data_IF_377771638204
#
_entry.id   IF_377771638204
#
_cell.length_a   1.000
_cell.length_b   1.000
_cell.length_c   1.000
_cell.angle_alpha   90.00
_cell.angle_beta   90.00
_cell.angle_gamma   90.00
#
_symmetry.space_group_name_H-M   'P 1'
#
loop_
_entity.id
_entity.type
_entity.pdbx_description
1 polymer ?
#
# COMPACT_ATOMS: atom_id res chain seq x y z
N UNK A 1 11.97 -17.16 -31.65
CA UNK A 1 12.53 -15.58 -31.75
C UNK A 1 11.29 -14.33 -31.37
N UNK A 2 10.20 -14.89 -31.40
CA UNK A 2 8.89 -14.17 -31.23
C UNK A 2 8.82 -13.76 -29.75
N UNK A 3 8.56 -15.21 -29.24
CA UNK A 3 8.42 -15.51 -27.92
C UNK A 3 9.31 -14.53 -26.78
N UNK A 4 10.68 -14.78 -27.18
CA UNK A 4 11.49 -13.93 -26.16
C UNK A 4 11.11 -12.83 -26.56
N UNK A 5 11.24 -12.17 -27.10
CA UNK A 5 10.74 -10.58 -27.51
C UNK A 5 9.43 -10.14 -26.53
N UNK A 6 8.64 -10.95 -26.89
CA UNK A 6 7.48 -10.53 -26.26
C UNK A 6 7.27 -10.59 -24.83
N UNK A 7 8.32 -11.67 -24.07
CA UNK A 7 8.42 -12.33 -22.79
C UNK A 7 9.49 -10.75 -22.40
N UNK A 8 10.34 -10.42 -22.83
CA UNK A 8 10.99 -8.89 -22.24
C UNK A 8 10.50 -7.65 -22.37
N UNK A 9 9.05 -7.86 -23.74
CA UNK A 9 8.33 -6.94 -23.40
C UNK A 9 7.57 -6.79 -22.33
N UNK A 10 7.35 -7.80 -21.79
CA UNK A 10 6.31 -7.85 -20.67
C UNK A 10 6.86 -7.99 -19.67
N UNK A 11 8.04 -8.36 -19.13
CA UNK A 11 8.83 -8.23 -17.77
C UNK A 11 8.91 -6.67 -17.62
N UNK A 12 9.27 -5.82 -18.89
CA UNK A 12 9.46 -4.44 -18.50
C UNK A 12 8.42 -3.65 -18.11
N UNK A 13 6.83 -4.17 -18.53
CA UNK A 13 5.60 -3.89 -17.88
C UNK A 13 5.03 -3.99 -16.71
N UNK A 14 6.15 -4.31 -15.86
CA UNK A 14 5.05 -4.94 -14.55
C UNK A 14 5.80 -3.61 -13.67
N UNK A 15 6.38 -2.42 -14.21
CA UNK A 15 6.90 -1.49 -12.73
C UNK A 15 5.64 -0.25 -13.49
N UNK A 16 5.11 0.10 -12.13
CA UNK A 16 4.07 1.22 -12.30
C UNK A 16 4.71 2.44 -12.37
N UNK A 17 4.14 3.25 -12.90
CA UNK A 17 4.99 4.34 -13.35
C UNK A 17 4.03 5.65 -12.73
N UNK A 18 4.21 6.56 -12.24
CA UNK A 18 3.40 7.54 -11.96
C UNK A 18 2.64 8.17 -13.33
N UNK A 19 1.47 7.99 -13.18
CA UNK A 19 0.31 8.65 -14.54
C UNK A 19 -0.28 7.16 -14.70
N UNK A 20 0.07 5.82 -14.55
CA UNK A 20 -0.17 4.43 -14.95
C UNK A 20 -1.88 4.53 -13.94
N UNK A 21 -2.91 3.55 -14.45
CA UNK A 21 -3.71 3.49 -14.23
C UNK A 21 -3.29 1.98 -13.12
N UNK A 22 -4.19 2.14 -11.35
CA UNK A 22 -3.97 1.11 -10.78
C UNK A 22 -4.13 -0.06 -10.74
N UNK A 23 -3.31 -1.09 -10.77
CA UNK A 23 -4.05 -2.79 -10.71
C UNK A 23 -5.47 -2.95 -9.97
N UNK A 24 -6.30 -3.60 -10.35
CA UNK A 24 -7.77 -3.41 -9.93
C UNK A 24 -7.04 -5.13 -9.22
N UNK A 25 -7.48 -4.72 -7.89
CA UNK A 25 -7.35 -6.14 -6.84
C UNK A 25 -8.14 -6.47 -5.83
N UNK A 26 -8.68 -7.54 -5.11
CA UNK A 26 -8.78 -7.52 -4.07
C UNK A 26 -8.30 -8.47 -3.03
N UNK A 27 -8.45 -7.85 -1.64
CA UNK A 27 -7.93 -9.04 -0.71
C UNK A 27 -8.65 -8.80 0.62
N UNK A 28 -8.66 -9.67 1.12
CA UNK A 28 -9.31 -10.11 2.90
C UNK A 28 -8.29 -8.66 3.76
N UNK A 29 -9.18 -8.17 4.03
CA UNK A 29 -8.70 -7.40 5.55
C UNK A 29 -8.52 -7.69 6.80
N UNK A 30 -8.40 -7.29 7.73
CA UNK A 30 -7.66 -7.78 9.27
C UNK A 30 -8.61 -8.71 9.68
N UNK A 31 -10.44 -8.21 9.43
CA UNK A 31 -11.56 -8.72 9.70
C UNK A 31 -12.36 -9.71 8.75
N UNK A 32 -11.30 -10.32 7.75
CA UNK A 32 -11.76 -11.46 6.59
C UNK A 32 -12.85 -10.84 5.97
N UNK A 33 -12.70 -9.18 5.82
CA UNK A 33 -13.72 -8.31 5.00
C UNK A 33 -13.22 -8.44 3.39
N UNK A 34 -13.68 -8.57 2.41
CA UNK A 34 -12.87 -8.81 1.40
C UNK A 34 -13.22 -7.67 1.13
N UNK A 35 -11.77 -6.55 0.57
CA UNK A 35 -11.25 -5.44 0.20
C UNK A 35 -11.55 -5.50 -1.59
N UNK A 36 -12.39 -4.58 -2.06
CA UNK A 36 -12.08 -4.41 -3.28
C UNK A 36 -12.04 -3.12 -3.64
N UNK A 37 -10.72 -3.28 -4.86
CA UNK A 37 -10.20 -1.73 -4.83
C UNK A 37 -11.03 -0.93 -5.84
N UNK A 38 -11.64 -1.31 -6.75
CA UNK A 38 -12.89 -0.41 -7.33
C UNK A 38 -13.73 0.10 -7.05
N UNK A 39 -13.88 -0.60 -5.65
CA UNK A 39 -14.65 0.33 -4.84
C UNK A 39 -14.70 1.59 -4.52
N UNK A 40 -13.41 2.41 -4.50
CA UNK A 40 -12.64 3.17 -3.88
C UNK A 40 -12.42 4.18 -5.19
N UNK A 41 -12.55 3.96 -6.20
CA UNK A 41 -12.57 4.97 -7.16
C UNK A 41 -13.55 6.27 -6.88
N UNK A 42 -13.03 7.40 -7.02
CA UNK A 42 -13.81 8.71 -6.56
C UNK A 42 -12.95 9.10 -5.01
N UNK A 43 -12.00 8.35 -4.88
CA UNK A 43 -10.86 8.46 -3.10
C UNK A 43 -9.90 8.90 -3.91
N UNK A 44 -8.87 9.38 -2.57
CA UNK A 44 -7.46 9.61 -2.63
C UNK A 44 -7.21 8.63 -1.98
N UNK A 45 -6.19 7.98 -2.39
CA UNK A 45 -5.83 6.31 -1.49
C UNK A 45 -4.51 6.57 -1.15
N UNK A 46 -3.82 6.30 0.23
CA UNK A 46 -2.29 5.48 0.03
C UNK A 46 -2.23 4.55 0.51
N UNK A 47 -1.57 3.48 -0.44
CA UNK A 47 -1.44 2.21 -0.22
C UNK A 47 -0.19 2.31 -0.01
N UNK A 48 0.55 1.62 1.43
CA UNK A 48 1.61 1.51 1.76
C UNK A 48 1.96 -0.21 1.71
N UNK A 49 2.95 -0.66 0.80
CA UNK A 49 3.54 -2.21 1.44
C UNK A 49 4.29 -2.14 2.64
N UNK A 50 4.70 -3.36 3.47
CA UNK A 50 5.35 -2.34 4.18
C UNK A 50 5.79 -4.38 4.67
N UNK A 51 6.79 -4.99 5.16
CA UNK A 51 7.61 -5.96 5.91
C UNK A 51 6.72 -7.22 6.44
N UNK A 52 7.09 -6.74 7.31
CA UNK A 52 5.95 -7.36 8.94
C UNK A 52 5.60 -6.53 9.93
N UNK A 53 4.08 -7.01 10.23
CA UNK A 53 3.33 -6.45 11.11
C UNK A 53 4.65 -6.64 12.51
N UNK A 54 4.37 -5.86 13.31
CA UNK A 54 5.16 -5.74 14.73
C UNK A 54 6.39 -5.82 14.89
N UNK A 55 7.22 -5.42 13.98
CA UNK A 55 8.49 -4.97 13.96
C UNK A 55 8.62 -3.69 14.09
N UNK A 56 10.21 -2.89 15.15
CA UNK A 56 10.39 -1.91 15.57
C UNK A 56 10.10 -1.21 14.07
N UNK A 57 10.69 -0.98 12.92
CA UNK A 57 10.67 -0.15 11.59
C UNK A 57 9.38 0.16 11.34
N UNK A 58 8.44 -0.82 11.29
CA UNK A 58 7.41 -0.97 10.49
C UNK A 58 6.45 -0.48 11.82
N UNK A 59 6.23 -0.80 12.80
CA UNK A 59 5.40 0.00 14.54
C UNK A 59 5.53 1.31 14.27
N UNK A 60 6.87 1.98 13.44
CA UNK A 60 7.04 3.36 13.59
C UNK A 60 6.36 3.91 12.39
N UNK A 61 6.71 3.54 11.75
CA UNK A 61 5.78 3.50 10.12
C UNK A 61 4.46 3.33 10.49
N UNK A 62 3.77 3.18 10.89
CA UNK A 62 2.10 2.67 11.21
C UNK A 62 1.54 3.81 12.14
N UNK A 63 2.61 3.82 13.44
CA UNK A 63 2.49 4.54 14.80
C UNK A 63 2.57 6.22 14.08
N UNK A 64 3.15 6.54 13.32
CA UNK A 64 3.57 7.87 12.28
C UNK A 64 2.30 7.94 11.71
N UNK A 65 1.75 6.93 10.72
CA UNK A 65 0.26 7.68 10.17
C UNK A 65 -0.86 7.26 11.21
N UNK A 66 -1.15 6.66 12.39
CA UNK A 66 -1.99 6.97 13.32
C UNK A 66 -2.10 7.96 13.78
N UNK A 67 -0.51 8.78 14.16
CA UNK A 67 -0.21 9.99 15.03
C UNK A 67 -1.00 11.27 14.03
N UNK A 68 -1.24 11.16 12.75
CA UNK A 68 -2.06 12.44 12.21
C UNK A 68 -2.79 11.49 11.05
N UNK A 69 -3.43 10.57 10.93
CA UNK A 69 -4.64 10.21 10.74
C UNK A 69 -5.89 10.87 10.05
N UNK A 70 -5.94 11.80 11.67
CA UNK A 70 -7.39 12.59 11.68
C UNK A 70 -6.88 13.86 10.04
N UNK A 71 -5.73 14.05 10.34
CA UNK A 71 -5.30 14.89 8.86
C UNK A 71 -5.68 14.10 7.41
N UNK A 72 -4.93 13.28 7.27
CA UNK A 72 -5.72 12.24 6.24
C UNK A 72 -7.30 12.53 5.97
N UNK A 73 -8.09 12.38 6.76
CA UNK A 73 -8.79 12.08 6.84
C UNK A 73 -9.96 13.75 6.63
N UNK A 74 -9.56 14.44 6.80
CA UNK A 74 -10.26 15.92 6.91
C UNK A 74 -9.85 16.29 5.28
N UNK A 75 -8.67 15.75 4.75
CA UNK A 75 -8.14 16.12 3.41
C UNK A 75 -8.62 15.03 2.25
N UNK A 76 -9.82 14.01 3.33
CA UNK A 76 -10.50 12.81 2.39
C UNK A 76 -9.31 11.55 1.52
N UNK A 77 -8.38 11.43 2.26
CA UNK A 77 -7.54 10.43 2.22
C UNK A 77 -7.64 9.29 2.84
N UNK A 78 -7.65 8.18 2.34
CA UNK A 78 -7.63 6.65 2.87
C UNK A 78 -6.16 5.96 2.88
N UNK A 79 -6.11 5.79 4.49
CA UNK A 79 -4.36 5.14 4.77
C UNK A 79 -4.84 3.39 4.18
N UNK A 80 -3.99 2.93 3.61
CA UNK A 80 -4.20 1.15 3.44
C UNK A 80 -3.09 0.76 3.65
N UNK A 81 -2.86 -0.52 4.58
CA UNK A 81 -1.26 -1.20 4.81
C UNK A 81 -1.37 -2.17 4.27
N UNK A 82 -0.57 -3.15 3.66
CA UNK A 82 -0.42 -3.98 2.56
C UNK A 82 0.21 -5.20 2.87
N UNK A 83 0.49 -6.76 3.44
CA UNK A 83 1.91 -7.39 3.76
C UNK A 83 1.39 -8.72 3.14
N UNK A 84 2.47 -9.43 3.49
CA UNK A 84 2.06 -10.98 3.38
C UNK A 84 1.69 -11.71 4.68
N UNK A 85 1.71 -10.69 5.83
CA UNK A 85 0.95 -11.37 6.79
C UNK A 85 -0.47 -12.09 7.18
N UNK A 86 -1.16 -12.62 7.39
CA UNK A 86 -2.57 -13.63 7.60
C UNK A 86 -3.21 -12.12 8.51
N UNK A 87 -4.63 -12.01 8.22
CA UNK A 87 -5.66 -11.72 8.37
C UNK A 87 -5.28 -11.11 10.51
N UNK A 88 -5.30 -12.47 10.85
CA UNK A 88 -5.20 -12.86 12.37
C UNK A 88 -3.75 -11.63 12.68
N UNK A 89 -3.19 -11.98 12.14
CA UNK A 89 -1.63 -11.42 12.04
C UNK A 89 -2.08 -9.86 12.43
N UNK A 90 -2.56 -9.26 10.92
CA UNK A 90 -2.72 -7.62 11.31
C UNK A 90 -3.81 -7.47 12.05
N UNK A 91 -5.00 -8.11 12.27
CA UNK A 91 -5.98 -7.95 13.36
C UNK A 91 -4.96 -7.58 14.64
N UNK A 92 -4.31 -8.27 15.38
CA UNK A 92 -3.51 -8.42 16.21
C UNK A 92 -2.82 -7.25 16.51
N UNK A 93 -2.29 -6.56 15.16
CA UNK A 93 -1.23 -5.71 14.65
C UNK A 93 -1.62 -4.44 15.07
N UNK A 94 -3.22 -4.31 14.69
CA UNK A 94 -3.82 -3.42 14.26
C UNK A 94 -4.70 -2.99 15.68
N UNK A 95 -5.23 -3.99 16.70
CA UNK A 95 -5.51 -3.88 18.12
C UNK A 95 -4.84 -3.36 18.89
N UNK A 96 -3.07 -3.70 18.98
CA UNK A 96 -2.35 -3.85 19.81
C UNK A 96 -1.40 -2.16 19.72
N UNK A 97 -1.90 -1.50 18.73
CA UNK A 97 -1.37 -0.17 18.57
C UNK A 97 -2.35 0.63 18.16
N UNK A 98 -3.69 -0.07 18.56
CA UNK A 98 -4.81 1.12 18.25
C UNK A 98 -4.73 1.97 17.24
N UNK A 99 -4.27 1.28 15.86
CA UNK A 99 -4.10 2.00 14.24
C UNK A 99 -5.98 2.21 13.94
N UNK A 100 -6.42 2.96 13.29
CA UNK A 100 -7.41 3.76 13.14
C UNK A 100 -8.05 3.12 11.21
N UNK A 101 -6.69 2.70 10.87
CA UNK A 101 -6.74 2.20 9.29
C UNK A 101 -6.74 0.77 8.77
N UNK A 102 -7.23 0.26 7.60
CA UNK A 102 -7.22 -1.20 7.29
C UNK A 102 -6.22 -1.30 7.13
N UNK A 103 -5.64 -3.21 7.19
CA UNK A 103 -4.86 -3.82 6.60
C UNK A 103 -5.34 -5.18 5.72
N UNK A 104 -4.74 -5.10 4.09
CA UNK A 104 -4.68 -5.94 3.59
C UNK A 104 -3.67 -7.38 4.23
N UNK A 105 -4.00 -8.33 4.01
CA UNK A 105 -3.49 -9.48 3.56
C UNK A 105 -3.34 -10.26 1.95
N UNK A 106 -1.97 -9.84 1.37
CA UNK A 106 -1.60 -10.29 0.56
C UNK A 106 -0.86 -11.31 0.76
N UNK A 107 -1.57 -12.52 1.41
CA UNK A 107 -0.53 -13.62 1.56
C UNK A 107 0.29 -14.52 0.40
N UNK A 108 -0.56 -14.32 -1.05
CA UNK A 108 -0.31 -15.21 -2.31
C UNK A 108 0.75 -14.01 -2.84
N UNK A 109 0.90 -13.20 -2.21
CA UNK A 109 2.05 -11.83 -3.02
C UNK A 109 1.89 -11.40 -4.45
N UNK A 110 0.68 -11.63 -4.74
CA UNK A 110 -0.04 -11.41 -6.54
C UNK A 110 -0.30 -9.93 -6.44
N UNK A 111 -0.96 -8.70 -5.35
CA UNK A 111 -0.84 -7.86 -5.46
C UNK A 111 0.35 -7.11 -5.34
N UNK A 112 1.11 -6.78 -4.13
CA UNK A 112 2.70 -6.45 -4.29
C UNK A 112 3.20 -6.48 -5.66
N UNK A 113 2.90 -7.66 -6.24
CA UNK A 113 3.76 -7.57 -7.82
C UNK A 113 2.97 -6.96 -8.23
N UNK A 114 1.85 -7.05 -8.66
CA UNK A 114 0.84 -6.29 -9.66
C UNK A 114 1.62 -4.82 -9.76
N UNK A 115 2.11 -4.06 -7.96
CA UNK A 115 2.50 -3.29 -7.93
C UNK A 115 3.97 -3.04 -8.13
N UNK A 116 4.80 -3.71 -8.21
CA UNK A 116 6.16 -4.27 -8.50
C UNK A 116 6.88 -3.87 -6.80
N UNK A 117 5.46 -4.15 -6.06
CA UNK A 117 6.48 -3.80 -4.41
C UNK A 117 6.70 -5.00 -4.08
N UNK A 118 6.68 -6.43 -4.95
CA UNK A 118 7.23 -7.76 -4.42
C UNK A 118 8.36 -8.02 -4.53
N UNK A 119 8.63 -8.64 -2.93
CA UNK A 119 9.85 -9.23 -2.35
C UNK A 119 9.58 -10.91 -2.46
N UNK A 120 11.21 -11.82 -1.95
CA UNK A 120 11.38 -12.80 -2.22
C UNK A 120 10.18 -13.44 -0.74
N UNK A 121 10.72 -13.09 0.28
CA UNK A 121 10.03 -13.30 1.54
C UNK A 121 9.09 -12.47 2.22
N UNK A 122 9.25 -10.63 2.04
CA UNK A 122 8.58 -9.69 2.40
C UNK A 122 8.16 -8.82 1.41
N UNK A 123 7.28 -8.18 1.05
CA UNK A 123 7.23 -6.81 0.50
C UNK A 123 8.59 -5.61 1.00
N UNK A 124 8.27 -4.80 -0.83
CA UNK A 124 9.44 -4.12 -0.78
C UNK A 124 8.75 -3.20 0.22
N UNK A 125 9.40 -2.47 0.87
CA UNK A 125 9.07 -1.20 1.78
C UNK A 125 8.42 0.26 0.57
N UNK A 126 7.47 -0.15 0.01
CA UNK A 126 7.27 1.43 -1.03
C UNK A 126 5.66 1.55 -0.97
N UNK A 127 5.40 2.86 -0.74
CA UNK A 127 4.26 3.79 -0.94
C UNK A 127 3.78 4.19 -2.28
N UNK A 128 2.26 4.15 -2.50
CA UNK A 128 1.96 4.95 -3.66
C UNK A 128 0.27 5.23 -3.33
N UNK A 129 0.43 6.44 -3.83
CA UNK A 129 -0.96 7.22 -3.82
C UNK A 129 -1.84 7.52 -4.81
N UNK A 130 -2.96 6.80 -4.50
CA UNK A 130 -3.80 6.83 -5.72
C UNK A 130 -4.46 7.73 -5.81
N UNK A 131 -5.33 8.58 -7.31
CA UNK A 131 -5.81 9.96 -7.21
C UNK A 131 -7.16 9.09 -7.27
N UNK A 132 -8.34 10.20 -7.01
CA UNK A 132 -9.88 9.91 -7.50
C UNK A 132 -10.10 9.26 -9.03
N UNK A 133 -9.17 9.27 -9.93
CA UNK A 133 -9.28 8.41 -11.14
C UNK A 133 -8.91 7.46 -10.75
N UNK A 134 -8.07 6.64 -9.62
CA UNK A 134 -7.98 5.39 -9.85
C UNK A 134 -6.23 5.68 -10.70
N UNK A 135 -5.62 6.42 -10.73
CA UNK A 135 -4.42 6.75 -11.28
C UNK A 135 -3.49 6.89 -10.46
N UNK A 136 -1.94 6.41 -10.44
CA UNK A 136 -0.98 6.25 -9.94
C UNK A 136 -0.22 7.99 -9.86
N UNK A 137 -0.69 8.80 -8.19
CA UNK A 137 -0.23 10.29 -8.46
C UNK A 137 1.39 10.41 -7.86
N UNK A 138 1.76 9.59 -7.48
CA UNK A 138 3.38 9.29 -6.72
C UNK A 138 3.54 8.33 -5.83
N UNK A 139 5.22 7.67 -6.01
CA UNK A 139 5.60 6.30 -5.94
C UNK A 139 6.86 6.58 -4.79
N UNK A 140 6.77 6.48 -3.90
CA UNK A 140 7.79 6.45 -2.55
C UNK A 140 8.42 5.32 -2.46
N UNK A 141 9.54 4.97 -3.59
CA UNK A 141 10.62 3.80 -3.20
C UNK A 141 11.04 3.69 -1.95
N UNK A 142 11.81 4.71 -1.80
CA UNK A 142 12.20 4.92 -0.35
C UNK A 142 11.77 5.24 0.82
N UNK A 143 11.74 4.85 2.25
CA UNK A 143 10.68 5.55 2.71
C UNK A 143 11.64 5.58 4.25
N UNK A 144 11.69 7.33 4.80
CA UNK A 144 11.89 7.12 5.83
C UNK A 144 11.16 7.00 7.24
N UNK A 145 11.01 5.90 7.51
CA UNK A 145 10.06 5.30 8.99
C UNK A 145 9.39 6.49 10.00
N UNK A 146 10.65 7.31 10.16
CA UNK A 146 10.22 8.42 11.73
C UNK A 146 9.14 9.74 10.89
N UNK A 147 9.58 10.01 9.38
CA UNK A 147 8.85 11.27 8.93
C UNK A 147 7.71 10.67 7.60
N UNK A 148 7.61 9.31 7.70
CA UNK A 148 6.81 8.97 6.43
C UNK A 148 5.67 9.56 6.01
N UNK A 149 4.88 9.30 7.05
CA UNK A 149 3.81 9.60 6.80
C UNK A 149 3.18 11.65 6.83
N UNK A 150 4.50 12.18 7.71
CA UNK A 150 4.49 13.73 7.34
C UNK A 150 4.36 14.21 5.90
N UNK A 151 5.80 13.34 5.45
CA UNK A 151 6.06 13.35 3.94
C UNK A 151 5.13 13.45 2.86
N UNK A 152 4.41 12.35 3.40
CA UNK A 152 3.14 12.19 2.77
C UNK A 152 1.81 13.50 2.54
N UNK A 153 1.48 13.64 3.68
CA UNK A 153 1.02 14.60 4.06
C UNK A 153 0.56 15.75 3.38
N UNK A 154 1.89 16.78 3.58
CA UNK A 154 2.76 17.58 3.10
C UNK A 154 2.72 17.59 1.59
N UNK A 155 3.29 16.54 1.18
CA UNK A 155 3.10 16.58 -0.61
C UNK A 155 1.74 16.82 -1.19
N UNK A 156 0.85 15.77 -0.51
CA UNK A 156 -0.77 15.88 -0.93
C UNK A 156 -1.48 17.10 -0.82
N UNK A 157 -1.13 17.67 0.41
CA UNK A 157 -1.40 19.20 0.84
C UNK A 157 -1.19 20.42 0.79
N UNK A 158 -0.47 20.50 -0.33
CA UNK A 158 0.57 21.69 -0.34
C UNK A 158 0.23 22.49 -1.43
#
# INVERSE_FOLDING_TARGET
MFAASINSLFSEKFSLLEGDFTPHFELFDQDNKLFLSKNFIGEKIVVYFFPYADTPGWTKEACGFRNIYEEFEKNNIKVIGISYNSSDALKKFKEKYNLPFSFLSDSKKEVAKSFGANGLFTPKRMTFVINENGKIEKIYKKVNINTHAETILKDLTS
#
